data_IF_536907086075
#
_entry.id   IF_536907086075
#
_cell.length_a   1.000
_cell.length_b   1.000
_cell.length_c   1.000
_cell.angle_alpha   90.00
_cell.angle_beta   90.00
_cell.angle_gamma   90.00
#
_symmetry.space_group_name_H-M   'P 1'
#
loop_
_entity.id
_entity.type
_entity.pdbx_description
1 polymer ?
#
# COMPACT_ATOMS: atom_id res chain seq x y z
N UNK A 1 -12.88 -18.54 9.90
CA UNK A 1 -12.64 -17.57 10.86
C UNK A 1 -12.39 -17.91 12.14
N UNK A 2 -12.12 -18.70 12.58
CA UNK A 2 -11.62 -19.43 14.38
C UNK A 2 -9.65 -18.96 14.11
N UNK A 3 -9.39 -19.20 12.93
CA UNK A 3 -7.98 -19.09 12.90
C UNK A 3 -7.35 -17.47 13.08
N UNK A 4 -8.15 -16.76 12.36
CA UNK A 4 -8.02 -15.25 12.39
C UNK A 4 -8.22 -15.10 14.06
N UNK A 5 -10.09 -15.09 14.42
CA UNK A 5 -10.33 -14.65 15.65
C UNK A 5 -9.12 -15.47 16.48
N UNK A 6 -8.79 -16.29 16.86
CA UNK A 6 -7.72 -17.04 17.33
C UNK A 6 -6.52 -16.18 17.46
N UNK A 7 -6.02 -15.59 16.28
CA UNK A 7 -4.38 -14.56 16.52
C UNK A 7 -4.73 -13.50 17.01
N UNK A 8 -6.23 -12.68 16.75
CA UNK A 8 -6.47 -11.59 17.45
C UNK A 8 -6.91 -11.70 18.94
N UNK A 9 -7.52 -12.57 19.49
CA UNK A 9 -7.73 -12.83 21.09
C UNK A 9 -6.60 -13.12 21.45
N UNK A 10 -5.39 -14.09 20.91
CA UNK A 10 -3.84 -13.86 21.72
C UNK A 10 -3.15 -12.33 21.92
N UNK A 11 -3.58 -11.33 21.70
CA UNK A 11 -3.47 -10.02 21.69
C UNK A 11 -4.34 -9.35 22.46
N UNK A 12 -5.54 -9.98 22.93
CA UNK A 12 -6.55 -9.31 23.63
C UNK A 12 -7.43 -8.68 22.52
N UNK A 13 -7.47 -8.83 21.35
CA UNK A 13 -8.60 -7.89 20.72
C UNK A 13 -9.51 -8.88 19.86
N UNK A 14 -10.36 -8.82 19.69
CA UNK A 14 -11.85 -9.28 18.62
C UNK A 14 -12.19 -8.67 17.17
N UNK A 15 -12.09 -9.85 16.56
CA UNK A 15 -12.34 -8.94 14.91
C UNK A 15 -14.10 -9.44 15.07
N UNK A 16 -14.51 -8.07 14.65
CA UNK A 16 -16.15 -8.16 14.95
C UNK A 16 -16.20 -8.56 13.69
N UNK A 17 -15.61 -7.75 12.39
CA UNK A 17 -16.09 -8.49 10.99
C UNK A 17 -14.89 -7.69 10.03
N UNK A 18 -15.35 -9.09 9.02
CA UNK A 18 -13.98 -8.32 7.84
C UNK A 18 -14.76 -8.44 6.78
N UNK A 19 -14.53 -7.22 5.86
CA UNK A 19 -15.24 -6.80 4.49
C UNK A 19 -14.44 -6.33 3.67
N UNK A 20 -14.66 -6.90 2.59
CA UNK A 20 -13.69 -6.53 1.08
C UNK A 20 -13.34 -5.21 0.82
N UNK A 21 -12.12 -4.79 0.66
CA UNK A 21 -11.68 -3.66 0.91
C UNK A 21 -11.44 -3.19 -0.74
N UNK A 22 -10.37 -2.21 -1.13
CA UNK A 22 -10.29 -1.83 -2.33
C UNK A 22 -9.07 -2.58 -2.75
N UNK A 23 -8.81 -3.01 -4.15
CA UNK A 23 -7.68 -3.50 -4.52
C UNK A 23 -6.80 -3.07 -4.56
N UNK A 24 -5.12 -3.64 -4.56
CA UNK A 24 -3.98 -3.02 -4.40
C UNK A 24 -2.90 -3.69 -5.18
N UNK A 25 -1.67 -2.81 -4.84
CA UNK A 25 -0.63 -3.76 -6.05
C UNK A 25 -0.23 -2.24 -6.95
N UNK A 26 -1.11 -1.61 -7.62
CA UNK A 26 -1.29 -0.54 -8.37
C UNK A 26 -0.30 0.56 -7.79
N UNK A 27 0.61 0.72 -8.47
CA UNK A 27 1.39 2.35 -8.41
C UNK A 27 0.98 3.55 -9.02
N UNK A 28 1.46 4.45 -8.47
CA UNK A 28 1.78 6.06 -8.91
C UNK A 28 3.06 6.64 -9.41
N UNK A 29 3.87 6.62 -9.88
CA UNK A 29 5.51 6.79 -9.97
C UNK A 29 5.52 8.23 -10.87
N UNK A 30 6.39 8.99 -10.22
CA UNK A 30 7.76 10.16 -10.83
C UNK A 30 8.11 9.92 -11.84
N UNK A 31 8.77 8.70 -12.14
CA UNK A 31 9.53 7.81 -13.27
C UNK A 31 8.44 6.65 -13.98
N UNK A 32 9.25 6.27 -15.02
CA UNK A 32 8.14 5.14 -15.74
C UNK A 32 9.23 4.13 -14.92
N UNK A 33 8.09 2.85 -15.37
CA UNK A 33 8.09 1.48 -14.89
C UNK A 33 7.66 0.46 -15.98
N UNK A 34 8.34 0.21 -16.79
CA UNK A 34 8.14 -0.52 -17.81
C UNK A 34 8.86 -2.36 -17.68
N UNK A 35 9.98 -2.74 -17.26
CA UNK A 35 10.85 -3.50 -16.70
C UNK A 35 10.88 -3.75 -14.85
N UNK A 36 11.06 -5.16 -14.74
CA UNK A 36 11.65 -5.67 -13.50
C UNK A 36 12.79 -4.84 -13.23
N UNK A 37 13.50 -4.68 -14.32
CA UNK A 37 15.20 -3.73 -13.53
C UNK A 37 14.76 -2.06 -13.51
N UNK A 38 13.42 -1.15 -13.91
CA UNK A 38 13.28 -0.48 -13.45
C UNK A 38 13.08 -0.26 -12.10
N UNK A 39 12.81 -1.07 -11.58
CA UNK A 39 12.55 -1.09 -10.10
C UNK A 39 13.57 -0.70 -8.87
N UNK A 40 14.72 -1.14 -9.60
CA UNK A 40 15.73 -1.52 -8.41
C UNK A 40 16.60 0.15 -8.46
N UNK A 41 16.60 0.30 -6.93
CA UNK A 41 16.99 1.17 -6.50
C UNK A 41 15.97 2.72 -6.49
N UNK A 42 14.44 2.29 -6.81
CA UNK A 42 13.91 2.86 -6.48
C UNK A 42 13.62 3.03 -5.40
N UNK A 43 12.85 4.60 -4.53
CA UNK A 43 12.60 4.76 -3.15
C UNK A 43 10.62 4.50 -3.52
N UNK A 44 10.65 3.64 -2.79
CA UNK A 44 9.07 2.79 -2.87
C UNK A 44 7.90 2.55 -1.78
N UNK A 45 6.68 3.79 -1.58
CA UNK A 45 6.18 3.74 -0.66
C UNK A 45 5.02 2.77 -0.59
N UNK A 46 5.09 1.55 -0.06
CA UNK A 46 4.18 -0.08 -0.36
C UNK A 46 4.38 -0.59 1.49
N UNK A 47 3.95 -1.87 1.65
CA UNK A 47 3.17 -2.12 3.14
C UNK A 47 2.93 -3.42 2.01
N UNK A 48 2.94 -4.41 3.82
CA UNK A 48 2.53 -6.21 3.88
C UNK A 48 3.80 -6.77 2.72
N UNK A 49 3.25 -7.78 2.10
CA UNK A 49 3.99 -8.62 0.99
C UNK A 49 4.58 -7.83 0.06
N UNK A 50 3.61 -6.58 -0.35
CA UNK A 50 4.48 -5.73 -1.61
C UNK A 50 5.13 -5.13 -1.56
N UNK A 51 5.95 -5.09 0.00
CA UNK A 51 7.00 -4.48 0.42
C UNK A 51 8.49 -5.25 0.34
N UNK A 52 7.88 -6.77 0.49
CA UNK A 52 8.91 -7.52 0.75
C UNK A 52 9.15 -8.44 -0.94
N UNK A 53 8.20 -8.00 -1.68
CA UNK A 53 8.30 -8.02 -2.88
C UNK A 53 9.14 -7.42 -3.75
N UNK A 54 8.81 -6.10 -3.59
CA UNK A 54 9.62 -5.18 -4.24
C UNK A 54 11.27 -4.72 -3.54
N UNK A 55 11.33 -4.58 -2.24
CA UNK A 55 12.64 -4.95 -1.57
C UNK A 55 13.32 -6.75 -2.47
N UNK A 56 12.71 -7.41 -2.56
CA UNK A 56 13.04 -8.74 -3.61
C UNK A 56 13.60 -8.01 -5.19
N UNK A 57 13.13 -7.04 -5.49
CA UNK A 57 13.45 -6.41 -6.73
C UNK A 57 14.55 -5.74 -6.86
N UNK A 58 15.22 -5.00 -5.31
CA UNK A 58 15.82 -4.31 -5.04
C UNK A 58 15.19 -2.62 -4.99
N UNK A 59 14.45 -2.72 -5.06
CA UNK A 59 13.78 -1.11 -4.04
C UNK A 59 14.18 -0.55 -2.71
N UNK A 60 14.19 0.38 -2.68
CA UNK A 60 14.57 0.84 -0.95
C UNK A 60 12.40 1.11 -0.27
N UNK A 61 12.69 0.52 0.47
CA UNK A 61 11.02 0.75 0.88
C UNK A 61 11.05 1.95 2.02
N UNK A 62 10.15 2.72 1.52
CA UNK A 62 9.97 4.02 2.80
C UNK A 62 8.59 3.85 3.18
N UNK A 63 9.05 4.22 4.66
CA UNK A 63 7.42 4.43 5.07
C UNK A 63 7.29 5.59 5.35
N UNK A 64 5.96 5.98 4.92
CA UNK A 64 5.34 7.49 4.77
C UNK A 64 3.88 7.34 5.49
N UNK A 65 3.40 8.26 6.18
CA UNK A 65 2.13 8.58 6.28
C UNK A 65 1.07 8.96 4.79
N UNK A 66 0.22 8.57 4.85
CA UNK A 66 -0.90 8.39 3.49
C UNK A 66 -1.23 9.80 3.39
N UNK A 67 -1.18 10.99 4.56
CA UNK A 67 -1.45 12.58 4.19
C UNK A 67 -0.07 13.21 3.63
N UNK A 68 1.02 12.13 3.55
CA UNK A 68 2.21 12.87 3.68
C UNK A 68 2.70 12.41 2.21
N UNK A 69 2.44 11.42 1.53
CA UNK A 69 2.35 10.78 -0.15
C UNK A 69 2.36 12.40 -1.01
N UNK A 70 1.63 13.40 -1.00
CA UNK A 70 2.03 14.04 -2.24
C UNK A 70 3.30 14.72 -1.86
N UNK A 71 3.41 15.41 -0.99
CA UNK A 71 4.69 15.93 -0.47
C UNK A 71 6.20 15.10 -0.33
N UNK A 72 6.07 14.09 -0.36
CA UNK A 72 7.40 13.11 -0.49
C UNK A 72 7.48 12.86 -1.81
N UNK A 73 6.09 12.41 -3.15
CA UNK A 73 6.44 11.96 -4.53
C UNK A 73 7.09 13.44 -4.88
N UNK A 74 6.46 14.92 -4.66
CA UNK A 74 6.64 15.53 -5.12
C UNK A 74 8.47 17.00 -4.85
N UNK A 75 8.64 16.26 -3.84
CA UNK A 75 9.48 16.32 -3.18
C UNK A 75 11.03 14.87 -3.35
N UNK A 76 10.89 14.35 -4.16
CA UNK A 76 11.91 13.26 -4.15
C UNK A 76 12.38 12.45 -3.27
N UNK A 77 11.14 12.37 -2.15
CA UNK A 77 11.79 11.66 -0.95
C UNK A 77 11.46 9.90 -1.49
N UNK A 78 10.51 9.90 -2.05
CA UNK A 78 9.65 8.58 -2.56
C UNK A 78 9.61 8.69 -3.92
N UNK A 79 9.77 7.61 -4.93
CA UNK A 79 9.67 7.63 -6.47
C UNK A 79 8.51 7.33 -6.92
N UNK A 80 7.51 6.69 -5.95
CA UNK A 80 6.34 5.63 -6.16
C UNK A 80 5.66 5.45 -5.19
N UNK A 81 4.40 5.28 -4.79
CA UNK A 81 3.39 5.20 -4.09
C UNK A 81 2.47 3.96 -4.33
N UNK A 82 2.01 3.04 -3.62
CA UNK A 82 0.19 2.63 -3.51
C UNK A 82 -0.41 2.83 -2.80
N UNK A 83 -1.37 3.38 -2.65
CA UNK A 83 -2.73 3.51 -1.87
C UNK A 83 -3.95 3.25 -2.83
N UNK A 84 -4.65 1.92 -2.25
CA UNK A 84 -5.84 1.41 -2.63
C UNK A 84 -5.86 1.50 -4.62
N UNK A 85 -6.80 2.10 -4.97
CA UNK A 85 -6.85 1.92 -6.26
C UNK A 85 -7.05 3.51 -7.03
N UNK A 86 -7.16 3.36 -8.54
CA UNK A 86 -7.01 5.23 -8.99
C UNK A 86 -7.86 6.45 -8.14
N UNK A 87 -8.81 5.62 -7.47
CA UNK A 87 -10.24 6.96 -6.46
C UNK A 87 -8.99 7.11 -5.15
N UNK A 88 -8.27 6.37 -4.93
CA UNK A 88 -7.74 6.54 -3.29
C UNK A 88 -6.33 7.37 -3.67
N UNK A 89 -5.67 7.48 -5.25
CA UNK A 89 -4.97 7.84 -5.39
C UNK A 89 -5.26 9.45 -5.84
N UNK A 90 -6.59 9.40 -6.47
CA UNK A 90 -7.23 10.95 -6.54
C UNK A 90 -7.95 11.47 -5.14
N UNK A 91 -7.93 11.01 -4.04
CA UNK A 91 -8.12 11.16 -2.84
C UNK A 91 -6.87 11.86 -2.01
N UNK A 92 -5.97 11.95 -2.32
CA UNK A 92 -4.33 12.26 -1.95
C UNK A 92 -4.21 13.58 -2.87
N UNK A 93 -4.52 13.40 -3.95
CA UNK A 93 -4.13 14.51 -5.14
C UNK A 93 -2.76 14.24 -5.95
N UNK A 94 -2.37 12.49 -5.25
CA UNK A 94 -0.76 12.12 -5.75
C UNK A 94 -0.73 12.10 -7.20
N UNK A 95 -2.06 11.91 -8.48
CA UNK A 95 -1.75 12.67 -9.66
C UNK A 95 -1.39 13.99 -10.40
N UNK A 96 -1.35 14.34 -9.51
CA UNK A 96 -0.23 16.20 -10.14
C UNK A 96 0.88 15.76 -9.76
N UNK A 97 1.52 14.93 -8.98
CA UNK A 97 3.15 14.89 -8.70
C UNK A 97 3.65 13.78 -9.12
N UNK A 98 3.00 13.09 -10.09
CA UNK A 98 2.68 11.68 -10.74
C UNK A 98 2.41 11.77 -12.42
N UNK A 99 3.08 10.94 -13.36
CA UNK A 99 2.87 10.78 -14.29
C UNK A 99 2.73 9.94 -14.75
N UNK A 100 2.99 8.49 -13.60
CA UNK A 100 2.89 7.20 -14.73
C UNK A 100 1.63 6.04 -13.62
N UNK A 101 0.71 5.41 -14.24
CA UNK A 101 -0.08 4.67 -13.24
C UNK A 101 0.26 3.46 -13.72
N UNK A 102 1.15 2.23 -12.95
CA UNK A 102 1.35 1.25 -12.91
C UNK A 102 0.38 0.70 -12.53
N UNK A 103 -0.37 -0.54 -13.41
CA UNK A 103 -1.26 -1.73 -13.17
C UNK A 103 -0.99 -2.81 -14.24
N UNK A 104 -2.33 -3.71 -14.09
CA UNK A 104 -2.89 -4.10 -13.12
C UNK A 104 -2.66 -4.10 -11.90
N UNK A 105 -3.63 -4.28 -11.05
CA UNK A 105 -3.44 -4.66 -9.78
C UNK A 105 -3.12 -6.26 -9.16
N UNK A 106 -2.12 -6.34 -8.19
CA UNK A 106 -1.34 -7.16 -7.93
C UNK A 106 -2.69 -8.20 -6.76
N UNK A 107 -3.30 -7.72 -6.22
CA UNK A 107 -4.41 -8.38 -5.48
C UNK A 107 -6.03 -7.88 -6.15
N UNK A 108 -7.03 -8.54 -6.43
CA UNK A 108 -8.22 -8.78 -6.35
C UNK A 108 -9.19 -8.01 -5.69
N UNK A 109 -9.09 -8.22 -4.28
CA UNK A 109 -9.55 -7.42 -3.62
C UNK A 109 -8.98 -7.43 -1.94
N UNK A 110 -8.82 -6.56 -0.82
CA UNK A 110 -8.91 -6.65 0.65
C UNK A 110 -9.59 -6.70 1.68
N UNK A 111 -9.14 -7.53 2.37
CA UNK A 111 -9.74 -7.34 3.60
C UNK A 111 -9.51 -6.23 4.64
N UNK A 112 -10.72 -5.54 5.06
CA UNK A 112 -10.19 -4.34 6.24
C UNK A 112 -11.71 -5.13 7.25
N UNK A 113 -11.62 -4.70 8.49
CA UNK A 113 -11.43 -4.65 9.36
C UNK A 113 -12.31 -3.97 10.73
N UNK A 114 -13.07 -4.28 11.51
CA UNK A 114 -13.60 -3.53 12.59
C UNK A 114 -13.20 -5.01 13.83
N UNK A 115 -12.27 -4.35 14.65
CA UNK A 115 -11.25 -4.83 15.38
C UNK A 115 -11.60 -3.70 17.08
N UNK A 116 -12.02 -4.43 17.87
CA UNK A 116 -12.08 -4.57 19.36
C UNK A 116 -11.29 -4.73 19.88
N UNK A 117 -11.36 -3.81 21.65
CA UNK A 117 -10.44 -4.51 22.45
C UNK A 117 -11.41 -4.72 22.85
N UNK A 118 -10.89 -5.89 23.84
CA UNK A 118 -11.73 -7.33 24.99
C UNK A 118 -11.59 -6.27 26.18
N UNK A 119 -11.41 -5.67 26.81
CA UNK A 119 -11.04 -4.93 27.97
C UNK A 119 -12.02 -3.47 27.82
N UNK A 120 -12.38 -3.43 27.13
CA UNK A 120 -13.79 -1.83 26.76
C UNK A 120 -15.45 -2.14 26.77
#
# INVERSE_FOLDING_TARGET
>A
MDIIQRAYNEQNLYVLTLDSGPRYGELMSTKPIRSLEDVKGMKIRTFGAFAEMYEGLGAGIVSVPGGEMYTALATGVIDAATWGSPGGFYSYDIQEVTKYYIGPPLTVISAVGIIINLDT
#
